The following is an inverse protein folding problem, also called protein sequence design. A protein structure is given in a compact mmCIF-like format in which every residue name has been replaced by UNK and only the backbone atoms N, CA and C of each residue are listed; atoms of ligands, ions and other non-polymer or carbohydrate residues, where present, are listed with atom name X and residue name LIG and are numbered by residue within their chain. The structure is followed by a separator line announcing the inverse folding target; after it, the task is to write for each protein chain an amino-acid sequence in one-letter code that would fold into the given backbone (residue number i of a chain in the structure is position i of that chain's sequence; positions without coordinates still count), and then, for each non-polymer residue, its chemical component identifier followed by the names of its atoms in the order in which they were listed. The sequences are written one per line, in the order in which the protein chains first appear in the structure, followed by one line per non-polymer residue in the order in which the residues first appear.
data_IF_938015351941
#
_entry.id   IF_938015351941
#
_cell.length_a   1.000
_cell.length_b   1.000
_cell.length_c   1.000
_cell.angle_alpha   90.00
_cell.angle_beta   90.00
_cell.angle_gamma   90.00
#
_symmetry.space_group_name_H-M   'P 1'
#
loop_
_entity.id
_entity.type
_entity.pdbx_description
1 polymer ?
#
# COMPACT_ATOMS: atom_id res chain seq x y z
N UNK A 1 -80.31 6.46 56.70
CA UNK A 1 -78.72 6.52 57.36
C UNK A 1 -77.91 4.86 56.93
N UNK A 2 -79.02 4.00 56.89
CA UNK A 2 -78.38 2.20 57.52
C UNK A 2 -77.71 2.40 55.83
N UNK A 3 -78.47 2.65 54.82
CA UNK A 3 -77.94 2.44 53.64
C UNK A 3 -76.17 2.92 53.13
N UNK A 4 -76.35 4.12 53.75
CA UNK A 4 -74.82 5.07 53.65
C UNK A 4 -74.08 3.68 54.13
N UNK A 5 -74.15 3.73 55.48
CA UNK A 5 -73.47 2.67 55.92
C UNK A 5 -73.25 1.28 55.27
N UNK A 6 -73.88 0.68 54.84
CA UNK A 6 -73.91 -0.86 54.09
C UNK A 6 -73.17 -0.45 52.51
N UNK A 7 -73.40 0.52 51.77
CA UNK A 7 -72.33 0.79 50.40
C UNK A 7 -70.91 1.54 50.93
N UNK A 8 -71.06 2.12 52.38
CA UNK A 8 -69.49 1.82 52.68
C UNK A 8 -68.76 1.05 53.19
N UNK A 9 -69.04 0.39 54.02
CA UNK A 9 -68.53 -0.67 54.18
C UNK A 9 -68.44 -1.64 52.74
N UNK A 10 -69.40 -2.20 51.80
CA UNK A 10 -69.03 -2.67 50.24
C UNK A 10 -68.21 -2.03 49.94
N UNK A 11 -67.90 -0.70 49.85
CA UNK A 11 -66.55 0.37 49.22
C UNK A 11 -65.23 0.24 49.79
N UNK A 12 -65.11 -0.09 51.31
CA UNK A 12 -63.74 -0.50 51.79
C UNK A 12 -63.41 -1.99 51.76
N UNK A 13 -64.42 -2.37 51.78
CA UNK A 13 -64.63 -4.19 51.44
C UNK A 13 -63.76 -4.38 49.73
N UNK A 14 -64.64 -3.77 49.14
CA UNK A 14 -63.98 -3.89 47.50
C UNK A 14 -62.76 -3.30 47.75
N UNK A 15 -62.60 -2.43 47.72
CA UNK A 15 -61.03 -1.39 47.89
C UNK A 15 -60.06 -2.43 48.72
N UNK A 16 -60.30 -2.71 49.43
CA UNK A 16 -59.51 -3.74 50.38
C UNK A 16 -59.27 -4.87 49.54
N UNK A 17 -60.51 -5.94 48.95
CA UNK A 17 -60.32 -7.10 48.12
C UNK A 17 -59.08 -6.72 47.02
N UNK A 18 -59.37 -5.40 45.78
CA UNK A 18 -58.61 -5.03 44.98
C UNK A 18 -57.01 -5.08 45.16
N UNK A 19 -56.86 -4.47 46.59
CA UNK A 19 -55.26 -4.04 46.97
C UNK A 19 -54.96 -5.85 47.18
N UNK A 20 -55.22 -6.52 47.93
CA UNK A 20 -55.26 -7.81 48.08
C UNK A 20 -54.79 -8.81 46.94
N UNK A 21 -55.96 -8.71 45.63
CA UNK A 21 -55.68 -9.17 44.59
C UNK A 21 -54.43 -8.24 43.91
N UNK A 22 -54.04 -7.05 43.98
CA UNK A 22 -52.97 -6.56 43.12
C UNK A 22 -51.66 -6.74 44.00
N UNK A 23 -51.70 -7.07 45.08
CA UNK A 23 -50.39 -7.39 45.83
C UNK A 23 -50.20 -9.02 45.57
N UNK A 24 -51.21 -10.00 45.33
CA UNK A 24 -51.28 -11.12 45.04
C UNK A 24 -50.22 -11.41 43.58
N UNK A 25 -50.63 -10.63 42.40
CA UNK A 25 -50.61 -10.30 41.13
C UNK A 25 -48.83 -10.00 41.03
N UNK A 26 -48.71 -8.84 41.92
CA UNK A 26 -47.05 -8.31 41.89
C UNK A 26 -46.49 -10.13 42.55
N UNK A 27 -46.92 -10.61 43.62
CA UNK A 27 -46.03 -11.88 44.32
C UNK A 27 -45.74 -12.93 43.04
N UNK A 28 -46.51 -12.98 42.39
CA UNK A 28 -46.76 -13.99 41.34
C UNK A 28 -46.03 -13.36 40.14
N UNK A 29 -45.99 -12.73 39.87
CA UNK A 29 -44.95 -12.01 38.44
C UNK A 29 -43.65 -11.68 39.18
N UNK A 30 -43.11 -11.63 40.71
CA UNK A 30 -42.16 -12.04 41.10
C UNK A 30 -41.56 -12.86 41.12
N UNK A 31 -42.14 -14.23 41.23
CA UNK A 31 -41.99 -15.09 41.33
C UNK A 31 -41.37 -16.25 39.87
N UNK A 32 -42.32 -16.01 39.35
CA UNK A 32 -42.25 -15.74 38.01
C UNK A 32 -40.72 -15.24 37.13
N UNK A 33 -40.76 -13.79 37.30
CA UNK A 33 -39.18 -13.59 36.91
C UNK A 33 -38.46 -14.17 37.64
N UNK A 34 -38.44 -14.49 39.13
CA UNK A 34 -37.13 -14.98 40.04
C UNK A 34 -36.60 -16.79 39.06
N UNK A 35 -38.25 -17.38 38.72
CA UNK A 35 -37.66 -18.38 38.12
C UNK A 35 -37.36 -18.66 36.76
N UNK A 36 -37.51 -17.48 35.97
CA UNK A 36 -37.07 -17.57 34.57
C UNK A 36 -35.44 -17.19 35.05
N UNK A 37 -35.34 -16.06 35.56
CA UNK A 37 -33.45 -15.91 36.26
C UNK A 37 -32.76 -17.24 36.67
N UNK A 38 -33.31 -17.81 37.38
CA UNK A 38 -32.64 -18.97 37.93
C UNK A 38 -32.71 -20.32 36.69
N UNK A 39 -33.74 -20.24 35.58
CA UNK A 39 -33.65 -21.25 34.95
C UNK A 39 -32.60 -20.86 33.48
N UNK A 40 -32.23 -19.56 33.60
CA UNK A 40 -31.42 -18.81 32.51
C UNK A 40 -29.97 -18.85 32.99
N UNK A 41 -30.24 -18.42 34.47
CA UNK A 41 -28.56 -18.57 34.90
C UNK A 41 -27.85 -20.36 34.90
N UNK A 42 -28.59 -21.73 34.95
CA UNK A 42 -28.46 -22.68 34.59
C UNK A 42 -27.86 -23.51 33.30
N UNK A 43 -28.64 -22.20 32.80
CA UNK A 43 -28.07 -22.69 31.17
C UNK A 43 -26.95 -21.97 30.94
N UNK A 44 -26.54 -21.50 31.84
CA UNK A 44 -24.97 -20.59 31.12
C UNK A 44 -24.33 -21.90 30.87
N UNK A 45 -23.24 -22.40 29.90
CA UNK A 45 -22.16 -23.21 29.73
C UNK A 45 -20.98 -23.27 30.80
N UNK A 46 -20.69 -24.09 31.77
CA UNK A 46 -19.93 -24.84 32.23
C UNK A 46 -18.83 -25.26 31.84
N UNK A 47 -17.19 -24.81 32.21
CA UNK A 47 -15.63 -24.82 32.12
C UNK A 47 -15.82 -24.71 30.73
N UNK A 48 -16.23 -23.18 30.04
CA UNK A 48 -15.75 -22.74 29.05
C UNK A 48 -14.02 -22.74 28.49
N UNK A 49 -13.84 -23.58 27.85
CA UNK A 49 -12.64 -23.75 27.42
C UNK A 49 -12.36 -23.38 26.12
N UNK A 50 -11.47 -22.10 25.49
CA UNK A 50 -11.58 -21.78 24.45
C UNK A 50 -9.81 -21.92 24.00
N UNK A 51 -9.87 -22.50 22.72
CA UNK A 51 -8.37 -22.81 22.48
C UNK A 51 -8.19 -21.99 20.94
N UNK A 52 -7.57 -21.21 20.53
CA UNK A 52 -6.97 -20.35 19.94
C UNK A 52 -5.66 -21.28 18.69
N UNK A 53 -6.05 -20.99 17.42
CA UNK A 53 -5.44 -21.25 16.46
C UNK A 53 -5.22 -20.50 15.24
N UNK A 54 -4.48 -20.36 14.47
CA UNK A 54 -4.21 -19.80 13.13
C UNK A 54 -5.30 -20.15 12.53
N UNK A 55 -5.98 -18.52 12.80
CA UNK A 55 -7.33 -18.54 11.53
C UNK A 55 -8.45 -19.41 12.60
N UNK A 56 -9.02 -19.53 13.62
CA UNK A 56 -9.67 -20.50 13.78
C UNK A 56 -9.35 -20.13 15.66
N UNK A 57 -10.82 -19.89 15.97
CA UNK A 57 -11.42 -20.05 17.60
C UNK A 57 -12.57 -21.13 17.72
N UNK A 58 -11.72 -22.10 18.85
CA UNK A 58 -12.38 -23.32 19.15
C UNK A 58 -12.98 -22.98 20.76
N UNK A 59 -13.76 -23.30 20.64
CA UNK A 59 -14.64 -23.15 21.88
C UNK A 59 -15.79 -24.42 22.70
N UNK A 60 -15.39 -24.83 23.81
CA UNK A 60 -15.97 -26.12 24.20
C UNK A 60 -16.37 -25.64 25.22
N UNK A 61 -17.77 -26.65 26.30
CA UNK A 61 -17.94 -26.34 26.96
C UNK A 61 -18.60 -27.99 27.61
N UNK A 62 -18.21 -28.39 29.15
CA UNK A 62 -19.11 -29.19 29.73
C UNK A 62 -20.00 -29.71 29.04
N UNK A 63 -20.49 -30.88 28.46
CA UNK A 63 -22.21 -31.30 27.93
C UNK A 63 -23.23 -31.53 28.93
N UNK A 64 -23.58 -30.64 29.66
CA UNK A 64 -24.63 -30.54 30.67
C UNK A 64 -25.81 -30.02 30.39
N UNK A 65 -25.84 -29.44 29.47
CA UNK A 65 -27.31 -28.72 28.86
C UNK A 65 -28.11 -30.03 27.79
N UNK A 66 -28.84 -30.23 28.13
CA UNK A 66 -29.35 -31.18 27.12
C UNK A 66 -30.47 -30.39 26.70
N UNK A 67 -31.32 -28.89 26.66
CA UNK A 67 -32.10 -28.34 26.09
C UNK A 67 -31.57 -27.80 24.50
N UNK A 68 -32.41 -27.87 23.85
CA UNK A 68 -32.44 -27.37 21.99
C UNK A 68 -32.40 -25.73 22.49
N UNK A 69 -31.28 -24.96 22.82
CA UNK A 69 -31.66 -23.56 22.47
C UNK A 69 -30.34 -23.05 21.68
N UNK A 70 -30.93 -22.18 20.74
CA UNK A 70 -29.81 -21.23 19.89
C UNK A 70 -29.14 -19.92 20.80
N UNK A 71 -27.71 -20.15 21.10
CA UNK A 71 -27.04 -19.19 21.70
C UNK A 71 -26.32 -17.81 20.52
N UNK A 72 -25.98 -17.09 20.83
CA UNK A 72 -25.00 -16.07 20.85
C UNK A 72 -23.81 -15.96 20.33
N UNK A 73 -22.63 -16.02 19.71
CA UNK A 73 -21.47 -15.05 20.32
C UNK A 73 -20.97 -14.03 19.73
N UNK A 74 -20.61 -13.37 20.47
CA UNK A 74 -19.84 -12.43 20.01
C UNK A 74 -18.05 -12.35 20.23
N UNK A 75 -17.38 -12.19 19.24
CA UNK A 75 -15.92 -11.93 19.40
C UNK A 75 -15.29 -10.60 19.28
N UNK A 76 -14.99 -10.34 20.62
CA UNK A 76 -14.59 -8.80 20.71
C UNK A 76 -12.71 -8.57 20.42
N UNK A 77 -12.07 -7.98 19.32
CA UNK A 77 -11.12 -7.19 19.37
C UNK A 77 -11.39 -6.45 17.99
N UNK A 78 -12.28 -5.54 17.61
CA UNK A 78 -12.55 -4.23 16.59
C UNK A 78 -13.18 -5.09 15.59
N UNK A 79 -12.90 -6.49 15.81
CA UNK A 79 -14.17 -7.19 14.35
C UNK A 79 -15.64 -8.28 15.51
N UNK A 80 -16.91 -7.56 14.98
CA UNK A 80 -17.82 -8.41 15.57
C UNK A 80 -18.28 -8.97 15.15
N UNK A 81 -17.87 -10.65 15.12
CA UNK A 81 -18.56 -11.41 14.73
C UNK A 81 -19.69 -12.29 15.33
N UNK A 82 -20.83 -11.85 14.72
CA UNK A 82 -22.45 -12.14 15.66
C UNK A 82 -22.51 -13.67 15.09
N UNK A 83 -22.11 -15.03 15.47
CA UNK A 83 -22.81 -16.44 15.19
C UNK A 83 -24.00 -16.88 15.68
N UNK A 84 -25.11 -17.91 15.40
CA UNK A 84 -25.94 -18.41 16.23
C UNK A 84 -25.28 -20.03 15.97
N UNK A 85 -25.17 -20.77 17.38
CA UNK A 85 -24.66 -21.75 17.50
C UNK A 85 -25.50 -22.62 18.79
N UNK A 86 -25.53 -23.72 18.59
CA UNK A 86 -26.42 -25.00 19.17
C UNK A 86 -25.36 -25.52 20.77
N UNK A 87 -25.68 -25.63 21.68
CA UNK A 87 -25.34 -26.02 23.09
C UNK A 87 -25.00 -27.59 23.22
N UNK A 88 -25.73 -28.14 22.43
CA UNK A 88 -25.73 -29.89 22.27
C UNK A 88 -24.72 -30.14 21.30
N UNK A 89 -24.16 -29.49 20.32
CA UNK A 89 -23.05 -30.05 19.82
C UNK A 89 -21.70 -29.87 20.86
N UNK A 90 -21.61 -29.22 21.98
CA UNK A 90 -20.77 -29.00 23.04
C UNK A 90 -19.77 -28.25 22.64
N UNK A 91 -19.27 -28.27 21.17
CA UNK A 91 -18.25 -27.59 20.95
C UNK A 91 -18.68 -26.37 19.67
N UNK A 92 -18.03 -25.33 19.35
CA UNK A 92 -18.40 -24.47 18.22
C UNK A 92 -16.89 -24.31 18.00
N UNK A 93 -16.81 -24.23 16.40
CA UNK A 93 -15.63 -23.43 15.66
C UNK A 93 -16.08 -22.16 14.69
N UNK A 94 -15.09 -21.28 14.86
CA UNK A 94 -15.48 -19.89 13.98
C UNK A 94 -14.10 -19.43 13.76
N UNK A 95 -14.46 -19.49 12.20
CA UNK A 95 -13.20 -19.06 11.10
C UNK A 95 -13.30 -17.70 11.72
N UNK A 96 -11.58 -17.44 11.87
CA UNK A 96 -11.54 -15.74 12.11
C UNK A 96 -10.42 -15.58 10.87
N UNK A 97 -10.89 -13.97 10.27
CA UNK A 97 -10.11 -13.18 9.05
C UNK A 97 -9.15 -12.11 9.61
N UNK A 98 -9.38 -11.95 11.13
CA UNK A 98 -9.08 -10.88 11.82
C UNK A 98 -7.55 -11.45 13.24
N UNK A 99 -6.97 -10.27 13.02
CA UNK A 99 -5.65 -10.74 14.45
C UNK A 99 -5.87 -11.42 15.53
N UNK A 100 -5.95 -12.95 15.91
CA UNK A 100 -5.94 -13.48 16.53
C UNK A 100 -4.68 -13.47 18.02
N UNK A 101 -3.44 -13.16 17.63
CA UNK A 101 -2.35 -13.24 18.26
C UNK A 101 -2.69 -12.16 19.65
N UNK A 102 -3.01 -10.99 19.60
CA UNK A 102 -3.66 -10.49 20.16
C UNK A 102 -4.55 -10.73 21.64
N UNK A 103 -5.50 -11.44 21.52
CA UNK A 103 -6.24 -12.53 22.05
C UNK A 103 -7.99 -11.91 22.00
N UNK A 104 -9.00 -12.76 21.90
CA UNK A 104 -10.20 -12.87 21.63
C UNK A 104 -10.99 -12.92 23.43
N UNK A 105 -12.07 -11.54 23.10
CA UNK A 105 -12.80 -11.51 24.27
C UNK A 105 -14.14 -12.15 23.84
N UNK A 106 -14.79 -13.23 24.36
CA UNK A 106 -16.29 -13.85 23.82
C UNK A 106 -17.47 -13.41 24.68
N UNK A 107 -18.40 -13.05 24.65
CA UNK A 107 -19.55 -13.07 24.82
C UNK A 107 -20.20 -14.14 24.39
N UNK A 108 -21.33 -14.50 25.05
CA UNK A 108 -22.38 -15.82 25.40
C UNK A 108 -23.41 -15.06 25.57
N UNK A 109 -24.70 -15.09 24.75
CA UNK A 109 -25.83 -14.80 25.09
C UNK A 109 -26.94 -15.42 24.52
N UNK A 110 -27.71 -16.07 25.56
CA UNK A 110 -28.87 -16.94 25.10
C UNK A 110 -30.15 -16.47 24.08
N UNK A 111 -30.30 -16.96 23.01
CA UNK A 111 -31.63 -16.77 22.03
C UNK A 111 -31.94 -15.11 22.06
N UNK A 112 -32.86 -14.96 20.95
CA UNK A 112 -33.29 -13.34 20.46
C UNK A 112 -33.98 -12.63 22.08
N UNK A 113 -34.71 -13.28 23.01
CA UNK A 113 -34.73 -12.85 23.91
C UNK A 113 -34.28 -12.70 25.33
N UNK A 114 -32.89 -13.07 25.61
CA UNK A 114 -32.16 -13.08 26.59
C UNK A 114 -30.90 -12.11 26.34
N UNK A 115 -30.62 -10.86 25.66
CA UNK A 115 -29.69 -10.22 25.65
C UNK A 115 -29.46 -9.51 27.14
N UNK A 116 -30.56 -9.46 28.00
CA UNK A 116 -30.18 -8.79 29.51
C UNK A 116 -29.46 -10.33 30.85
N UNK A 117 -29.14 -11.40 29.59
CA UNK A 117 -28.55 -12.20 30.18
C UNK A 117 -26.97 -12.84 29.40
N UNK A 118 -26.22 -11.66 28.74
CA UNK A 118 -25.08 -11.56 28.75
C UNK A 118 -24.09 -12.30 29.28
N UNK A 119 -23.07 -12.99 29.33
CA UNK A 119 -22.17 -13.88 29.82
C UNK A 119 -20.94 -13.06 28.87
N UNK A 120 -20.15 -12.38 30.04
CA UNK A 120 -18.68 -12.05 29.15
C UNK A 120 -17.60 -13.06 29.80
N UNK A 121 -17.03 -13.76 28.73
CA UNK A 121 -15.55 -14.25 29.08
C UNK A 121 -15.00 -13.99 29.34
N UNK A 122 -13.77 -13.87 30.52
CA UNK A 122 -12.26 -13.19 29.97
C UNK A 122 -11.67 -13.32 28.42
N UNK A 123 -10.73 -11.91 28.41
CA UNK A 123 -9.96 -12.04 27.19
C UNK A 123 -8.73 -13.12 27.48
N UNK A 124 -8.49 -14.37 26.17
CA UNK A 124 -8.33 -14.83 26.03
C UNK A 124 -7.22 -14.77 24.77
N UNK A 125 -5.85 -15.81 25.20
CA UNK A 125 -4.97 -15.41 24.39
C UNK A 125 -4.24 -16.73 23.79
N UNK A 126 -4.39 -17.07 22.87
CA UNK A 126 -3.17 -17.98 22.16
C UNK A 126 -1.92 -18.81 23.24
N UNK A 127 -1.78 -19.91 23.52
CA UNK A 127 -0.46 -20.93 24.05
C UNK A 127 0.76 -20.30 23.96
N UNK A 128 1.65 -20.17 24.71
CA UNK A 128 2.81 -19.82 24.32
C UNK A 128 2.98 -18.14 25.22
N UNK A 129 3.94 -17.65 25.13
CA UNK A 129 4.92 -16.42 25.27
C UNK A 129 4.66 -15.71 24.46
N UNK A 130 3.98 -14.26 24.17
CA UNK A 130 4.22 -13.33 23.07
C UNK A 130 5.59 -12.57 22.70
N UNK A 131 6.16 -12.89 24.21
CA UNK A 131 7.78 -12.00 23.88
C UNK A 131 8.51 -13.12 23.38
N UNK A 132 8.69 -14.42 22.98
CA UNK A 132 8.97 -15.34 22.34
C UNK A 132 8.50 -15.72 20.93
N UNK A 133 7.26 -15.07 20.03
CA UNK A 133 6.66 -15.16 19.10
C UNK A 133 7.57 -14.59 17.81
N UNK A 134 6.76 -14.29 16.72
CA UNK A 134 7.71 -13.77 15.82
C UNK A 134 7.47 -12.43 15.47
N UNK A 135 7.87 -11.29 15.70
CA UNK A 135 7.56 -10.06 15.66
C UNK A 135 7.06 -8.89 14.61
N UNK A 136 6.61 -8.10 14.34
CA UNK A 136 6.95 -7.11 13.27
C UNK A 136 7.22 -8.16 11.78
N UNK A 137 5.66 -8.55 11.80
CA UNK A 137 5.07 -8.99 10.67
C UNK A 137 4.91 -7.89 9.41
N UNK A 138 5.28 -8.19 8.07
CA UNK A 138 5.22 -7.06 7.23
C UNK A 138 5.24 -7.75 6.06
N UNK A 139 4.58 -7.75 5.12
CA UNK A 139 4.06 -8.23 3.75
C UNK A 139 4.45 -6.53 2.41
N UNK A 140 5.26 -7.35 1.38
CA UNK A 140 4.76 -6.61 0.63
C UNK A 140 4.67 -7.16 -0.65
N UNK A 141 3.86 -6.74 -1.79
CA UNK A 141 3.25 -7.06 -3.15
C UNK A 141 4.31 -6.39 -3.97
N UNK A 142 4.58 -6.89 -4.73
CA UNK A 142 5.37 -5.85 -6.32
C UNK A 142 5.34 -6.70 -7.03
N UNK A 143 6.10 -6.36 -8.74
CA UNK A 143 5.80 -7.24 -9.85
C UNK A 143 4.35 -7.69 -10.48
N UNK A 144 3.01 -6.85 -9.52
CA UNK A 144 1.88 -7.47 -9.73
C UNK A 144 1.42 -9.18 -9.22
N UNK A 145 2.37 -10.03 -9.43
CA UNK A 145 2.22 -11.20 -8.89
C UNK A 145 3.24 -12.09 -7.87
N UNK A 146 3.84 -11.18 -6.92
CA UNK A 146 5.14 -11.60 -6.12
C UNK A 146 4.53 -10.54 -4.80
N UNK A 147 4.34 -11.57 -3.52
CA UNK A 147 4.47 -11.07 -2.19
C UNK A 147 5.97 -11.93 -1.68
N UNK A 148 6.34 -10.73 -0.58
CA UNK A 148 7.61 -10.81 0.10
C UNK A 148 6.79 -10.46 1.45
N UNK A 149 7.05 -11.50 2.21
CA UNK A 149 6.77 -11.21 3.93
C UNK A 149 7.69 -11.72 4.93
N UNK A 150 7.83 -10.86 6.03
CA UNK A 150 9.16 -10.87 6.32
C UNK A 150 8.86 -10.63 8.41
N UNK A 151 9.13 -11.05 9.11
CA UNK A 151 9.23 -11.02 10.58
C UNK A 151 10.68 -10.92 11.06
N UNK A 152 10.34 -10.60 12.50
CA UNK A 152 11.97 -10.67 13.41
C UNK A 152 11.61 -11.45 14.24
N UNK A 153 12.89 -12.24 14.33
CA UNK A 153 12.68 -13.52 15.90
C UNK A 153 12.20 -12.55 16.73
N UNK A 154 11.92 -13.44 17.71
CA UNK A 154 11.18 -12.80 19.11
C UNK A 154 12.40 -12.54 19.96
N UNK A 155 12.07 -11.72 21.15
CA UNK A 155 13.11 -11.19 21.34
C UNK A 155 13.77 -12.21 22.36
N UNK A 156 12.73 -13.05 23.23
CA UNK A 156 13.46 -13.82 24.28
C UNK A 156 13.12 -15.20 23.34
N UNK A 157 12.79 -15.48 22.18
CA UNK A 157 12.64 -16.71 21.50
C UNK A 157 14.04 -17.54 21.86
N UNK A 158 13.74 -19.13 21.81
CA UNK A 158 14.88 -20.10 22.11
C UNK A 158 15.62 -19.87 20.73
N UNK A 159 17.25 -20.07 21.16
CA UNK A 159 18.11 -20.18 19.84
C UNK A 159 17.34 -21.94 18.67
N UNK A 160 16.92 -22.54 18.87
CA UNK A 160 16.50 -23.62 18.55
C UNK A 160 15.10 -23.02 17.61
N UNK A 161 14.36 -22.07 18.29
CA UNK A 161 13.32 -21.73 17.08
C UNK A 161 13.23 -21.80 15.83
N UNK A 162 12.07 -22.34 15.53
CA UNK A 162 11.90 -22.90 13.58
C UNK A 162 10.25 -22.64 13.94
N UNK A 163 10.57 -21.13 13.03
CA UNK A 163 9.49 -20.48 12.31
C UNK A 163 8.77 -21.04 11.13
N UNK A 164 7.31 -21.15 10.59
CA UNK A 164 6.51 -21.75 9.55
C UNK A 164 5.36 -20.20 9.55
N UNK A 165 5.47 -20.14 8.31
CA UNK A 165 4.77 -19.24 7.49
C UNK A 165 3.33 -19.95 6.90
N UNK A 166 2.36 -19.65 7.22
CA UNK A 166 0.72 -20.03 6.35
C UNK A 166 0.36 -18.73 5.83
N UNK A 167 -0.35 -18.86 4.76
CA UNK A 167 -1.06 -17.69 3.82
C UNK A 167 -2.45 -18.78 3.85
N UNK A 168 -3.45 -18.17 4.70
CA UNK A 168 -5.22 -18.54 4.69
C UNK A 168 -6.10 -17.79 4.05
N UNK A 169 -6.70 -17.86 2.54
CA UNK A 169 -7.23 -17.70 1.98
C UNK A 169 -8.61 -18.57 1.44
N UNK A 170 -9.98 -18.05 2.08
CA UNK A 170 -11.29 -18.59 1.84
C UNK A 170 -11.24 -20.03 2.34
N UNK A 171 -10.52 -21.30 1.83
CA UNK A 171 -11.02 -22.53 2.30
C UNK A 171 -9.70 -23.44 2.15
N UNK A 172 -8.28 -22.35 1.91
CA UNK A 172 -7.03 -22.80 0.64
C UNK A 172 -6.40 -22.01 2.26
N UNK A 173 -5.43 -23.19 2.81
CA UNK A 173 -3.87 -22.81 3.52
C UNK A 173 -2.54 -23.06 2.46
N UNK A 174 -1.59 -22.12 2.33
CA UNK A 174 -0.71 -22.08 1.68
C UNK A 174 0.47 -21.88 2.33
N UNK A 175 1.35 -22.90 2.66
CA UNK A 175 2.92 -22.76 3.23
C UNK A 175 3.46 -22.31 2.74
N UNK A 176 4.70 -21.28 3.21
CA UNK A 176 5.68 -21.05 2.52
C UNK A 176 6.29 -21.68 1.52
N UNK A 177 6.64 -21.47 0.03
CA UNK A 177 6.87 -21.85 -0.87
C UNK A 177 8.60 -21.91 -0.90
N UNK A 178 9.50 -20.53 -0.49
CA UNK A 178 10.67 -20.41 -0.24
C UNK A 178 11.16 -19.51 1.13
N UNK A 179 11.94 -19.93 1.82
CA UNK A 179 11.91 -19.25 3.31
C UNK A 179 13.33 -18.45 2.78
N UNK A 180 13.57 -17.22 3.30
CA UNK A 180 14.74 -16.74 3.29
C UNK A 180 14.87 -16.55 5.12
N UNK A 181 16.53 -17.17 5.15
CA UNK A 181 16.98 -17.42 6.30
C UNK A 181 17.85 -15.84 7.20
N UNK A 182 17.92 -15.89 8.29
CA UNK A 182 19.21 -15.21 9.09
C UNK A 182 20.47 -15.97 8.90
N UNK A 183 21.82 -15.33 9.73
CA UNK A 183 22.62 -15.95 9.54
C UNK A 183 22.67 -17.31 10.40
N UNK A 184 21.85 -17.56 11.31
CA UNK A 184 21.99 -18.66 11.94
C UNK A 184 20.98 -19.22 11.82
N UNK A 185 20.43 -19.77 10.10
CA UNK A 185 19.54 -20.32 9.33
C UNK A 185 17.80 -20.48 10.03
N UNK A 186 17.43 -19.42 10.66
CA UNK A 186 15.95 -19.26 10.78
C UNK A 186 15.49 -18.52 10.04
N UNK A 187 14.20 -18.87 9.91
CA UNK A 187 13.33 -18.62 8.78
C UNK A 187 12.85 -17.16 9.04
N UNK A 188 12.90 -15.72 8.67
CA UNK A 188 12.83 -14.76 8.66
C UNK A 188 11.80 -14.21 7.79
N UNK A 189 11.86 -14.71 6.53
CA UNK A 189 11.52 -14.07 5.42
C UNK A 189 10.56 -15.48 4.71
N UNK A 190 9.38 -15.12 4.08
CA UNK A 190 8.46 -16.29 2.86
C UNK A 190 8.64 -15.10 1.63
N UNK A 191 8.95 -15.74 0.58
CA UNK A 191 9.04 -15.62 -0.72
C UNK A 191 7.51 -16.37 -1.60
N UNK A 192 6.63 -15.37 -1.80
CA UNK A 192 5.33 -16.50 -2.40
C UNK A 192 4.97 -15.69 -3.88
N UNK A 193 4.11 -16.21 -4.86
CA UNK A 193 3.58 -15.94 -6.00
C UNK A 193 2.03 -15.90 -5.59
N UNK A 194 1.40 -14.30 -6.21
CA UNK A 194 0.23 -14.36 -5.65
C UNK A 194 -0.89 -14.69 -6.55
N UNK A 195 -0.41 -15.16 -7.64
CA UNK A 195 -1.17 -16.14 -8.72
C UNK A 195 -2.38 -16.71 -8.33
N UNK A 196 -2.26 -17.81 -7.13
CA UNK A 196 -3.13 -18.46 -6.75
C UNK A 196 -3.93 -17.91 -5.93
N UNK A 197 -4.35 -16.36 -5.26
CA UNK A 197 -4.60 -15.72 -4.28
C UNK A 197 -5.63 -14.75 -4.88
N UNK A 198 -6.59 -14.30 -4.38
CA UNK A 198 -7.63 -12.80 -4.69
C UNK A 198 -7.09 -11.68 -4.27
N UNK A 199 -5.94 -11.12 -4.69
CA UNK A 199 -5.40 -9.82 -4.52
C UNK A 199 -6.39 -8.74 -3.86
N UNK A 200 -7.77 -8.97 -4.06
CA UNK A 200 -9.15 -8.08 -3.60
C UNK A 200 -9.32 -8.23 -2.21
N UNK A 201 -9.54 -9.16 -2.03
CA UNK A 201 -9.74 -9.86 -1.20
C UNK A 201 -8.84 -10.07 0.23
N UNK A 202 -9.13 -9.80 1.72
CA UNK A 202 -8.80 -9.91 2.77
C UNK A 202 -7.43 -11.81 2.49
N UNK A 203 -6.95 -10.97 3.00
CA UNK A 203 -5.90 -12.55 3.08
C UNK A 203 -5.77 -12.24 4.81
N UNK A 204 -5.45 -13.93 5.16
CA UNK A 204 -4.76 -14.11 7.12
C UNK A 204 -3.52 -14.74 6.36
N UNK A 205 -2.37 -13.82 7.36
CA UNK A 205 -1.48 -14.93 7.33
C UNK A 205 -1.11 -15.03 8.62
N UNK A 206 -0.10 -16.26 9.01
CA UNK A 206 0.37 -16.24 10.50
C UNK A 206 1.72 -16.95 10.39
N UNK A 207 2.55 -16.76 11.08
CA UNK A 207 3.87 -17.07 11.73
C UNK A 207 3.89 -18.03 13.22
N UNK A 208 4.02 -19.20 12.32
CA UNK A 208 3.95 -20.14 14.07
C UNK A 208 5.37 -20.43 14.16
N UNK A 209 5.77 -20.85 15.59
CA UNK A 209 6.85 -21.30 16.03
C UNK A 209 7.52 -22.67 16.38
N UNK A 210 8.24 -23.18 16.59
CA UNK A 210 7.89 -24.76 17.18
C UNK A 210 9.92 -24.77 18.05
N UNK A 211 10.07 -25.29 19.20
CA UNK A 211 10.97 -25.27 19.99
C UNK A 211 10.71 -26.45 20.72
N UNK A 212 12.16 -27.29 20.75
CA UNK A 212 12.39 -27.91 22.03
C UNK A 212 11.74 -28.02 23.36
N UNK A 213 11.85 -26.74 23.99
CA UNK A 213 12.28 -26.15 24.94
C UNK A 213 10.98 -25.37 25.64
N UNK A 214 10.19 -24.89 24.56
CA UNK A 214 8.69 -23.94 24.68
C UNK A 214 7.98 -24.13 24.10
N UNK A 215 6.87 -23.32 24.42
CA UNK A 215 5.77 -23.47 23.33
C UNK A 215 5.64 -21.97 22.72
N UNK A 216 6.09 -21.82 21.65
CA UNK A 216 5.95 -20.32 21.13
C UNK A 216 4.81 -19.94 20.33
N UNK A 217 4.12 -19.28 20.95
CA UNK A 217 3.12 -18.44 20.37
C UNK A 217 3.13 -17.96 19.02
N UNK A 218 2.34 -17.90 18.19
CA UNK A 218 2.29 -17.80 16.80
C UNK A 218 1.59 -16.14 16.40
N UNK A 219 2.25 -15.57 15.43
CA UNK A 219 1.56 -13.92 14.90
C UNK A 219 1.24 -14.19 14.34
N UNK A 220 -0.16 -13.35 13.75
CA UNK A 220 -0.98 -13.10 12.61
C UNK A 220 -0.97 -11.88 12.59
N UNK A 221 -1.43 -12.05 11.03
CA UNK A 221 -1.89 -10.32 10.27
C UNK A 221 -2.91 -10.29 9.40
N UNK A 222 -3.91 -9.34 9.17
CA UNK A 222 -4.94 -9.35 7.88
C UNK A 222 -5.15 -8.22 7.59
N UNK A 223 -5.12 -8.61 5.89
CA UNK A 223 -4.70 -7.00 5.16
C UNK A 223 -5.18 -7.98 3.42
N UNK A 224 -6.00 -7.15 2.89
CA UNK A 224 -6.05 -7.03 1.59
C UNK A 224 -4.53 -6.73 0.78
N UNK A 225 -4.37 -7.92 -0.22
CA UNK A 225 -2.70 -7.45 -0.71
C UNK A 225 -2.50 -6.30 -1.56
N UNK A 226 -3.96 -5.84 -2.03
CA UNK A 226 -3.86 -4.62 -3.01
C UNK A 226 -3.47 -3.45 -2.39
N UNK A 227 -3.67 -3.34 -0.99
CA UNK A 227 -3.17 -2.23 0.42
C UNK A 227 -1.54 -2.30 0.41
N UNK A 228 -0.84 -3.45 0.18
CA UNK A 228 0.34 -3.92 0.33
C UNK A 228 1.13 -3.70 -1.14
N UNK A 229 0.36 -3.28 -2.48
CA UNK A 229 1.19 -3.86 -3.75
C UNK A 229 1.73 -2.56 -3.75
N UNK A 230 3.02 -2.46 -3.73
CA UNK A 230 3.87 -1.80 -4.43
C UNK A 230 4.03 -1.30 -5.68
N UNK A 231 3.05 -0.24 -6.77
CA UNK A 231 2.63 -0.64 -7.97
C UNK A 231 3.77 -0.12 -8.97
N UNK A 232 3.87 -0.89 -9.80
CA UNK A 232 4.93 -0.63 -10.95
C UNK A 232 4.43 0.71 -11.57
N UNK A 233 5.96 1.07 -12.45
CA UNK A 233 5.67 2.32 -12.96
C UNK A 233 4.53 2.14 -14.26
N UNK A 234 3.69 3.18 -14.80
CA UNK A 234 2.87 3.49 -15.66
C UNK A 234 3.96 3.30 -16.95
N UNK A 235 3.31 2.26 -18.08
CA UNK A 235 3.82 1.65 -18.96
C UNK A 235 3.61 2.66 -20.20
N UNK A 236 4.83 2.22 -21.32
CA UNK A 236 4.61 3.19 -22.76
C UNK A 236 4.75 4.38 -22.41
N UNK A 237 5.50 5.53 -21.86
CA UNK A 237 5.09 6.48 -21.90
C UNK A 237 5.66 7.48 -22.89
N UNK A 238 5.05 7.99 -23.68
CA UNK A 238 5.74 8.34 -25.08
C UNK A 238 4.76 9.68 -24.67
N UNK A 239 5.87 10.98 -25.84
CA UNK A 239 5.75 12.07 -26.17
C UNK A 239 5.29 12.88 -27.63
N UNK A 240 4.30 13.01 -27.82
CA UNK A 240 4.00 13.36 -29.18
C UNK A 240 3.89 14.73 -29.51
N UNK A 241 3.76 15.73 -30.31
CA UNK A 241 4.05 16.53 -30.98
C UNK A 241 2.84 16.71 -32.10
N UNK A 242 1.72 17.86 -31.32
CA UNK A 242 0.54 18.29 -31.84
C UNK A 242 0.92 19.56 -32.02
N UNK A 243 -0.45 19.93 -32.60
CA UNK A 243 -1.20 21.42 -32.89
C UNK A 243 -1.32 22.01 -31.23
N UNK A 244 -1.57 21.70 -30.35
CA UNK A 244 -2.01 21.97 -28.89
C UNK A 244 -1.18 22.19 -28.07
N UNK A 245 0.11 21.52 -28.46
CA UNK A 245 1.16 21.16 -27.19
C UNK A 245 2.12 20.18 -27.33
N UNK A 246 3.07 19.73 -26.50
CA UNK A 246 3.21 18.15 -26.28
C UNK A 246 2.71 17.41 -25.99
N UNK A 247 1.75 16.00 -26.47
CA UNK A 247 1.09 15.45 -25.49
C UNK A 247 2.08 14.09 -24.90
N UNK A 248 1.83 13.81 -23.45
CA UNK A 248 2.44 12.90 -22.71
C UNK A 248 1.32 11.44 -23.18
N UNK A 249 1.68 10.36 -23.39
CA UNK A 249 0.79 9.40 -23.14
C UNK A 249 1.53 8.24 -22.57
N UNK A 250 0.68 7.64 -21.76
CA UNK A 250 0.65 6.14 -21.11
C UNK A 250 -0.33 5.47 -21.10
N UNK A 251 0.47 3.95 -20.26
CA UNK A 251 -0.65 2.71 -20.26
C UNK A 251 -0.62 2.88 -18.84
N UNK A 252 -1.77 1.89 -18.05
CA UNK A 252 -1.71 1.40 -16.64
C UNK A 252 -0.76 0.53 -16.08
N UNK A 253 -0.20 0.68 -15.04
CA UNK A 253 0.44 -0.38 -14.50
C UNK A 253 0.13 -1.54 -13.85
N UNK A 254 -1.00 -1.81 -14.12
CA UNK A 254 -1.57 -3.19 -14.10
C UNK A 254 -2.96 -3.75 -14.86
N UNK A 255 -3.25 -4.55 -15.31
CA UNK A 255 -4.22 -5.22 -15.45
C UNK A 255 -5.31 -5.56 -15.02
N UNK A 256 -5.31 -5.85 -13.72
CA UNK A 256 -6.05 -6.16 -13.00
C UNK A 256 -7.33 -4.86 -12.30
N UNK A 257 -6.77 -3.40 -12.62
CA UNK A 257 -7.94 -2.54 -12.16
C UNK A 257 -8.06 -1.83 -13.41
N UNK A 258 -9.22 -0.79 -13.75
CA UNK A 258 -9.22 -0.05 -14.39
C UNK A 258 -8.87 1.20 -14.79
N UNK A 259 -8.64 2.11 -15.49
CA UNK A 259 -7.86 3.35 -15.64
C UNK A 259 -8.42 4.17 -14.61
N UNK A 260 -9.82 4.17 -14.07
CA UNK A 260 -10.18 4.92 -13.21
C UNK A 260 -9.93 4.80 -11.63
N UNK A 261 -8.99 3.43 -11.86
CA UNK A 261 -8.45 3.02 -9.85
C UNK A 261 -6.89 3.54 -10.18
N UNK A 262 -6.46 4.52 -11.24
CA UNK A 262 -5.40 4.63 -10.70
C UNK A 262 -5.28 6.32 -10.76
N UNK A 263 -4.65 7.09 -9.79
CA UNK A 263 -3.96 8.38 -10.08
C UNK A 263 -2.42 8.22 -10.36
N UNK A 264 -2.16 9.51 -11.26
CA UNK A 264 -0.98 9.29 -11.33
C UNK A 264 0.10 10.93 -11.00
N UNK A 265 1.07 10.91 -10.98
CA UNK A 265 1.94 12.01 -10.55
C UNK A 265 3.27 12.02 -11.52
N UNK A 266 2.70 12.95 -12.54
CA UNK A 266 3.68 13.54 -14.01
C UNK A 266 4.86 14.39 -13.27
N UNK A 267 5.98 14.28 -13.57
CA UNK A 267 7.14 15.42 -13.02
C UNK A 267 7.50 15.08 -14.47
N UNK A 268 7.73 17.39 -14.99
CA UNK A 268 8.07 17.31 -15.77
C UNK A 268 9.42 18.36 -15.31
N UNK A 269 10.59 18.40 -15.47
CA UNK A 269 11.92 19.08 -14.60
C UNK A 269 11.68 18.75 -13.33
N UNK A 270 10.92 19.79 -13.17
CA UNK A 270 10.97 19.83 -11.57
C UNK A 270 9.90 20.19 -10.88
N UNK A 271 8.56 20.13 -11.85
CA UNK A 271 7.24 20.58 -11.60
C UNK A 271 6.52 19.35 -11.74
N UNK A 272 5.47 18.94 -10.19
CA UNK A 272 4.49 17.65 -10.45
C UNK A 272 2.90 18.19 -10.66
N UNK A 273 2.70 17.45 -12.00
CA UNK A 273 1.17 16.96 -11.54
C UNK A 273 0.73 15.94 -11.32
N UNK A 274 0.04 16.31 -10.82
CA UNK A 274 -1.20 15.13 -10.46
C UNK A 274 -2.84 14.72 -11.83
N UNK A 275 -2.69 13.72 -12.41
CA UNK A 275 -3.72 13.60 -12.90
C UNK A 275 -4.25 12.39 -12.63
N UNK A 276 -5.63 12.70 -12.76
CA UNK A 276 -6.74 11.14 -12.48
C UNK A 276 -7.93 10.89 -13.36
N UNK A 277 -7.80 9.47 -13.50
CA UNK A 277 -8.79 8.53 -14.28
C UNK A 277 -8.50 8.97 -15.75
N UNK A 278 -7.25 9.63 -15.99
CA UNK A 278 -6.78 9.94 -17.57
C UNK A 278 -5.66 8.86 -17.83
N UNK A 279 -5.32 8.99 -18.64
CA UNK A 279 -3.69 8.49 -19.38
C UNK A 279 -3.14 9.60 -19.83
N UNK A 280 -3.40 10.46 -20.47
CA UNK A 280 -2.91 11.52 -21.20
C UNK A 280 -2.72 12.71 -20.48
N UNK A 281 -1.74 13.90 -20.71
CA UNK A 281 -1.31 14.84 -20.11
C UNK A 281 -0.84 15.96 -21.19
N UNK A 282 -1.46 17.12 -21.10
CA UNK A 282 -0.89 17.74 -22.66
C UNK A 282 0.01 19.01 -21.84
N UNK A 283 1.14 19.81 -21.99
CA UNK A 283 1.90 20.77 -21.48
C UNK A 283 1.50 21.80 -22.83
N UNK A 284 0.99 22.49 -22.48
CA UNK A 284 0.87 23.52 -23.07
C UNK A 284 1.88 24.48 -23.32
N UNK A 285 2.25 24.76 -24.71
CA UNK A 285 3.38 25.69 -25.34
C UNK A 285 4.52 25.34 -24.87
N UNK A 286 5.39 24.82 -25.22
CA UNK A 286 7.07 24.69 -24.91
C UNK A 286 8.04 25.66 -25.93
N UNK A 287 9.45 26.34 -25.38
CA UNK A 287 10.14 26.87 -25.97
C UNK A 287 10.98 25.96 -27.27
N UNK A 288 11.21 26.00 -28.04
CA UNK A 288 12.17 24.99 -29.03
C UNK A 288 13.29 24.45 -28.72
N UNK A 289 13.74 25.19 -27.47
CA UNK A 289 15.22 25.31 -27.02
C UNK A 289 15.48 24.38 -25.78
N UNK A 290 14.10 24.08 -25.07
CA UNK A 290 13.92 23.45 -23.74
C UNK A 290 14.37 21.74 -23.43
N UNK A 291 14.91 21.70 -23.05
CA UNK A 291 15.04 20.00 -22.83
C UNK A 291 14.22 20.01 -21.65
N UNK A 292 13.00 18.69 -22.21
CA UNK A 292 12.07 18.05 -20.30
C UNK A 292 12.57 16.87 -20.58
N UNK A 293 12.82 16.75 -19.09
CA UNK A 293 12.92 15.37 -18.28
C UNK A 293 11.25 15.33 -17.95
N UNK A 294 10.88 14.08 -18.37
CA UNK A 294 9.60 13.63 -17.97
C UNK A 294 9.58 12.14 -17.41
N UNK A 295 8.58 11.86 -16.53
CA UNK A 295 9.06 10.97 -15.41
C UNK A 295 7.99 10.77 -14.71
N UNK A 296 7.35 9.57 -14.70
CA UNK A 296 5.94 8.73 -13.91
C UNK A 296 5.62 8.05 -13.10
N UNK A 297 5.09 8.42 -12.40
CA UNK A 297 4.67 7.28 -11.12
C UNK A 297 2.84 7.20 -10.82
N UNK A 298 2.26 5.75 -10.39
CA UNK A 298 0.91 5.81 -10.21
C UNK A 298 0.84 5.38 -8.59
N UNK A 299 0.08 5.60 -8.41
CA UNK A 299 -1.07 5.38 -7.09
C UNK A 299 -2.38 4.77 -7.11
N UNK A 300 -3.09 4.07 -6.29
CA UNK A 300 -4.45 3.75 -6.24
C UNK A 300 -5.30 4.82 -5.75
N UNK A 301 -6.36 5.17 -6.08
CA UNK A 301 -7.25 5.68 -5.84
C UNK A 301 -7.73 4.96 -4.68
N UNK A 302 -8.66 5.68 -3.75
CA UNK A 302 -8.93 5.05 -2.31
C UNK A 302 -9.76 4.23 -2.33
N UNK A 303 -10.79 4.20 -3.07
CA UNK A 303 -11.91 3.29 -3.43
C UNK A 303 -11.29 1.80 -3.76
N UNK A 304 -10.12 2.07 -4.29
CA UNK A 304 -9.28 0.82 -5.53
C UNK A 304 -8.65 0.24 -4.40
N UNK A 305 -7.93 0.97 -3.63
CA UNK A 305 -6.83 0.54 -2.39
C UNK A 305 -6.35 1.42 -1.86
N UNK A 306 -5.70 0.93 -0.82
CA UNK A 306 -5.09 2.04 0.48
C UNK A 306 -3.75 2.12 -0.10
N UNK A 307 -2.87 2.16 -1.00
CA UNK A 307 -1.42 2.60 -0.89
C UNK A 307 -0.91 3.68 -0.91
N UNK A 308 0.83 3.93 -1.02
CA UNK A 308 1.66 4.97 -1.19
C UNK A 308 1.73 4.68 -2.88
N UNK A 309 2.40 5.87 -3.28
CA UNK A 309 2.80 5.65 -4.55
C UNK A 309 4.02 4.65 -4.83
N UNK A 310 3.95 4.64 -5.90
CA UNK A 310 4.57 2.75 -6.84
C UNK A 310 6.18 3.88 -7.20
N UNK A 311 7.30 3.42 -7.99
CA UNK A 311 7.85 3.38 -8.07
C UNK A 311 8.03 4.59 -9.45
N UNK A 312 8.75 4.99 -9.53
CA UNK A 312 8.73 5.82 -10.94
C UNK A 312 9.44 5.55 -12.13
N UNK A 313 9.06 5.86 -13.21
CA UNK A 313 9.34 5.55 -14.75
C UNK A 313 11.01 5.88 -15.07
N UNK A 314 11.31 5.11 -15.97
CA UNK A 314 12.90 5.91 -16.37
C UNK A 314 12.75 7.39 -16.65
N UNK A 315 13.48 8.30 -16.87
CA UNK A 315 13.02 9.35 -17.22
C UNK A 315 13.39 9.57 -18.91
N UNK A 316 12.58 9.93 -19.42
CA UNK A 316 12.35 9.84 -20.85
C UNK A 316 12.47 12.10 -20.72
N UNK A 317 13.44 11.78 -21.89
CA UNK A 317 13.92 13.54 -22.59
C UNK A 317 13.34 13.71 -23.68
N UNK A 318 12.98 14.53 -23.84
CA UNK A 318 12.10 15.39 -24.99
C UNK A 318 12.90 16.72 -24.95
N UNK A 319 13.33 16.97 -26.84
CA UNK A 319 14.35 18.38 -27.07
C UNK A 319 15.05 17.82 -27.40
N UNK A 320 15.68 18.92 -28.44
CA UNK A 320 16.90 18.87 -29.47
C UNK A 320 18.18 19.59 -28.54
N UNK A 321 19.39 18.26 -28.31
CA UNK A 321 20.83 18.71 -27.51
C UNK A 321 21.14 19.66 -28.47
N UNK A 322 21.22 21.52 -28.26
CA UNK A 322 21.73 21.76 -28.98
C UNK A 322 22.94 22.16 -28.18
N UNK A 323 24.17 21.19 -29.31
CA UNK A 323 25.73 21.06 -28.89
C UNK A 323 26.03 22.39 -29.16
N UNK A 324 26.24 23.41 -27.97
CA UNK A 324 26.87 24.56 -28.14
C UNK A 324 27.99 24.64 -28.10
N UNK A 325 28.82 23.61 -28.62
CA UNK A 325 30.49 23.60 -28.93
C UNK A 325 30.43 23.30 -30.53
N UNK A 326 29.19 23.02 -31.25
CA UNK A 326 29.85 22.79 -32.67
C UNK A 326 29.57 23.81 -33.43
N UNK A 327 28.59 25.01 -33.12
CA UNK A 327 28.49 26.52 -33.62
C UNK A 327 29.40 27.45 -33.41
N UNK A 328 30.47 27.23 -32.34
CA UNK A 328 31.14 28.08 -31.85
C UNK A 328 33.05 27.45 -33.08
N UNK A 329 32.79 26.47 -33.54
CA UNK A 329 33.84 26.00 -34.55
C UNK A 329 33.67 26.34 -36.30
N UNK A 330 32.57 26.35 -36.12
CA UNK A 330 32.00 27.15 -37.43
C UNK A 330 32.26 28.27 -37.91
N UNK A 331 31.91 29.52 -36.80
CA UNK A 331 32.23 30.59 -36.76
C UNK A 331 33.71 31.27 -36.49
N UNK A 332 34.40 30.44 -35.75
CA UNK A 332 35.98 30.50 -35.72
C UNK A 332 37.06 30.16 -37.38
N UNK A 333 36.28 28.80 -37.36
CA UNK A 333 36.61 28.79 -39.07
C UNK A 333 36.15 29.72 -40.37
N UNK A 334 34.74 30.39 -40.04
CA UNK A 334 34.81 31.06 -41.25
C UNK A 334 35.42 32.78 -40.87
N UNK A 335 36.16 32.93 -39.57
CA UNK A 335 36.34 34.29 -39.42
C UNK A 335 38.28 33.87 -39.52
N UNK A 336 38.78 32.95 -39.22
CA UNK A 336 39.94 32.25 -39.74
C UNK A 336 40.01 32.69 -41.78
N UNK A 337 39.11 31.98 -41.82
CA UNK A 337 39.01 31.64 -43.72
C UNK A 337 39.20 33.06 -43.99
N UNK A 338 38.66 34.40 -44.03
CA UNK A 338 38.33 35.62 -44.32
C UNK A 338 39.84 36.13 -43.63
N UNK A 339 40.10 36.17 -43.03
CA UNK A 339 41.40 36.63 -42.09
C UNK A 339 42.60 36.32 -43.00
N UNK A 340 42.56 34.83 -43.90
CA UNK A 340 43.69 34.44 -44.70
C UNK A 340 43.39 34.25 -45.97
N UNK A 341 42.08 34.88 -46.69
CA UNK A 341 41.92 35.41 -47.65
C UNK A 341 42.20 36.83 -47.91
N UNK A 342 41.97 37.71 -46.98
CA UNK A 342 42.39 38.91 -45.96
C UNK A 342 43.98 39.12 -46.56
N UNK A 343 44.74 38.25 -46.10
CA UNK A 343 45.86 38.53 -45.97
C UNK A 343 46.71 38.21 -47.53
N UNK A 344 46.18 37.06 -47.93
CA UNK A 344 46.60 36.97 -49.46
C UNK A 344 45.95 38.23 -50.55
N UNK A 345 45.08 38.76 -50.30
CA UNK A 345 44.59 39.83 -51.14
C UNK A 345 45.67 41.01 -51.12
N UNK A 346 45.89 41.35 -49.66
CA UNK A 346 46.89 41.96 -49.12
C UNK A 346 48.62 41.84 -50.10
N UNK A 347 48.78 40.60 -49.93
CA UNK A 347 50.51 40.00 -50.22
C UNK A 347 50.42 40.63 -51.69
N UNK A 348 49.11 39.94 -52.44
CA UNK A 348 48.38 39.98 -54.42
C UNK A 348 49.30 41.31 -54.36
N UNK A 349 48.34 42.41 -53.71
CA UNK A 349 48.69 43.88 -53.60
C UNK A 349 49.47 44.38 -53.65
N UNK A 350 50.54 43.99 -52.43
CA UNK A 350 51.64 44.38 -51.99
C UNK A 350 52.56 43.90 -53.45
N UNK A 351 52.67 42.81 -53.87
CA UNK A 351 53.56 41.75 -55.36
C UNK A 351 53.34 42.56 -56.17
N UNK A 352 52.07 43.13 -56.49
CA UNK A 352 51.55 44.22 -58.04
C UNK A 352 52.28 45.31 -57.94
N UNK A 353 52.00 46.40 -56.29
CA UNK A 353 52.65 47.53 -56.62
C UNK A 353 54.16 47.34 -56.48
N UNK A 354 54.89 46.60 -56.00
CA UNK A 354 56.08 46.27 -55.52
C UNK A 354 56.77 45.87 -56.90
N UNK A 355 56.07 44.93 -58.19
CA UNK A 355 56.34 44.73 -59.12
C UNK A 355 56.17 46.23 -60.45
N UNK A 356 55.18 46.82 -60.02
CA UNK A 356 55.00 48.19 -60.65
C UNK A 356 56.12 49.23 -60.58
N UNK A 357 56.44 49.71 -59.10
CA UNK A 357 57.25 50.47 -58.52
C UNK A 357 58.57 49.77 -59.53
N UNK A 358 59.21 48.89 -59.60
CA UNK A 358 59.99 48.19 -60.23
C UNK A 358 60.07 48.24 -61.86
N UNK A 359 58.86 48.31 -62.32
CA UNK A 359 59.06 48.58 -63.43
C UNK A 359 59.23 50.15 -64.21
N UNK A 360 58.72 51.16 -62.91
CA UNK A 360 58.81 52.43 -62.95
C UNK A 360 60.59 52.70 -62.96
N UNK A 361 61.25 52.05 -62.34
CA UNK A 361 62.10 51.84 -61.55
C UNK A 361 63.39 51.74 -62.74
N UNK A 362 63.33 50.54 -63.63
CA UNK A 362 63.63 50.33 -64.78
C UNK A 362 63.76 50.94 -66.11
N UNK A 363 62.50 51.69 -65.78
CA UNK A 363 62.00 52.75 -67.02
C UNK A 363 63.09 54.02 -66.53
N UNK A 364 63.15 54.23 -65.47
CA UNK A 364 64.17 55.55 -65.24
C UNK A 364 65.47 55.78 -64.83
N UNK A 365 66.09 54.19 -65.30
CA UNK A 365 67.46 53.56 -65.00
C UNK A 365 68.26 53.88 -66.52
N UNK A 366 67.19 53.90 -67.49
CA UNK A 366 67.84 53.31 -69.27
C UNK A 366 67.93 54.98 -69.37
N UNK A 367 67.68 56.16 -68.79
CA UNK A 367 67.35 57.40 -69.72
C UNK A 367 68.78 58.50 -68.71
N UNK A 368 69.82 58.11 -68.31
CA UNK A 368 70.85 58.91 -68.24
C UNK A 368 71.89 58.51 -69.31
N UNK A 369 72.55 59.89 -69.72
CA UNK A 369 73.49 59.69 -70.20
C UNK A 369 75.02 59.40 -69.85
N UNK A 370 75.35 58.78 -70.23
CA UNK A 370 77.33 59.00 -69.70
C UNK A 370 77.99 60.13 -70.45
N UNK A 371 78.30 60.81 -69.00
CA UNK A 371 79.57 61.89 -69.33
C UNK A 371 80.82 61.63 -69.65
N UNK A 372 81.44 62.04 -70.92
CA UNK A 372 82.70 61.98 -71.28
C UNK A 372 83.76 63.48 -71.01
N UNK A 373 84.28 63.42 -71.30
CA UNK A 373 86.25 64.51 -70.75
C UNK A 373 87.09 63.69 -70.74
N UNK A 374 88.33 63.98 -71.54
CA UNK A 374 88.94 64.72 -72.89
C UNK A 374 90.16 63.87 -73.33
N UNK A 375 90.48 64.08 -74.35
CA UNK A 375 91.61 63.59 -74.93
C UNK A 375 91.82 64.84 -76.20
N UNK A 376 93.12 65.48 -76.21
CA UNK A 376 93.49 65.88 -76.84
C UNK A 376 94.84 65.38 -76.69
N UNK A 377 95.26 65.18 -78.99
CA UNK A 377 96.57 65.17 -79.39
C UNK A 377 96.42 64.71 -80.84
N UNK A 378 96.24 65.91 -81.62
CA UNK A 378 97.45 66.25 -82.75
C UNK A 378 96.82 67.03 -83.75
#
# INVERSE_FOLDING_TARGET
MQDVVEHRSKMVKTSSLSLLVFLLLIQCLCKIAKSTEEEMIALKPEDIIVKISPGLVNISWTCTIKKNMVYRIDICENHLIDEEFNLRKCFHEIKADFELHKGVSINITPGKHGEQFKWNVTKFFPSGDMNMSAENISCTVYNVFYMDCSWDVGREAPNDVIYNFSLIQKSKTLPCPRYGTDSRGRAIKCFLEVSNIDTTSTVYIAVTGTSNETEIMFTDASFKPVDKEILNPPKNLTVTKTLEGLVCTWEKPSDTFQKHCFQYELQINQESHTIEKKNTFTIPTHSPDEVLTIKIRATYVELCGKNGWGEWTEPLTYGKYVDLFSSSWDDLGKQHVQFFLFLAIHSVFHYICNGLLMGVSNLCLRALPEFQLPTTVH
#
